data_IF_251079923351
#
_entry.id   IF_251079923351
#
_cell.length_a   1.000
_cell.length_b   1.000
_cell.length_c   1.000
_cell.angle_alpha   90.00
_cell.angle_beta   90.00
_cell.angle_gamma   90.00
#
_symmetry.space_group_name_H-M   'P 1'
#
loop_
_entity.id
_entity.type
_entity.pdbx_description
1 polymer ?
#
# COMPACT_ATOMS: atom_id res chain seq x y z
N UNK A 1 -16.91 -0.94 16.04
CA UNK A 1 -15.74 -1.88 16.16
C UNK A 1 -15.73 -2.57 14.83
N UNK A 2 -14.50 -4.02 13.73
CA UNK A 2 -14.84 -4.50 12.61
C UNK A 2 -15.91 -5.31 12.86
N UNK A 3 -16.23 -5.96 13.97
CA UNK A 3 -17.14 -7.01 14.44
C UNK A 3 -18.87 -6.66 14.92
N UNK A 4 -19.10 -5.49 15.12
CA UNK A 4 -20.32 -4.35 14.73
C UNK A 4 -20.44 -3.80 13.46
N UNK A 5 -19.43 -3.85 12.27
CA UNK A 5 -19.46 -3.52 11.10
C UNK A 5 -20.01 -4.42 9.94
N UNK A 6 -19.29 -5.96 10.52
CA UNK A 6 -19.91 -6.39 9.63
C UNK A 6 -20.09 -7.92 10.71
N UNK A 7 -20.90 -8.81 10.16
CA UNK A 7 -21.76 -10.02 10.51
C UNK A 7 -20.71 -11.14 10.80
N UNK A 8 -19.69 -11.33 9.65
CA UNK A 8 -18.87 -11.92 9.05
C UNK A 8 -17.58 -12.03 9.89
N UNK A 9 -17.54 -10.73 10.35
CA UNK A 9 -16.23 -10.87 11.03
C UNK A 9 -16.33 -10.76 12.71
N UNK A 10 -17.57 -11.26 13.34
CA UNK A 10 -17.44 -11.66 14.68
C UNK A 10 -16.57 -12.73 14.84
N UNK A 11 -15.65 -12.85 16.10
CA UNK A 11 -14.75 -13.79 16.54
C UNK A 11 -13.55 -13.41 15.40
N UNK A 12 -13.45 -13.13 14.64
CA UNK A 12 -11.53 -12.65 13.49
C UNK A 12 -10.82 -12.33 14.97
N UNK A 13 -10.97 -11.56 15.70
CA UNK A 13 -9.81 -11.55 16.82
C UNK A 13 -9.61 -12.55 17.61
N UNK A 14 -10.02 -13.15 17.82
CA UNK A 14 -10.05 -14.41 18.13
C UNK A 14 -9.05 -15.49 17.77
N UNK A 15 -9.98 -15.22 16.39
CA UNK A 15 -9.56 -16.56 15.68
C UNK A 15 -7.79 -16.30 15.16
N UNK A 16 -8.05 -15.39 14.94
CA UNK A 16 -6.69 -14.23 14.78
C UNK A 16 -5.51 -15.27 15.95
N UNK A 17 -6.04 -14.42 16.95
CA UNK A 17 -5.07 -14.91 18.65
C UNK A 17 -4.42 -16.22 18.19
N UNK A 18 -5.40 -17.20 18.39
CA UNK A 18 -5.42 -18.61 18.58
C UNK A 18 -4.41 -18.86 17.11
N UNK A 19 -4.40 -18.30 16.36
CA UNK A 19 -3.58 -18.63 15.06
C UNK A 19 -2.12 -18.73 15.63
N UNK A 20 -2.13 -17.19 15.58
CA UNK A 20 -0.61 -17.02 16.44
C UNK A 20 -0.02 -17.27 17.86
N UNK A 21 -0.89 -17.32 18.85
CA UNK A 21 -0.54 -17.84 20.09
C UNK A 21 -1.28 -19.18 20.21
N UNK A 22 -0.31 -20.62 19.75
CA UNK A 22 -0.53 -21.30 20.68
C UNK A 22 -1.02 -21.65 22.41
N UNK A 23 -2.05 -22.50 22.79
CA UNK A 23 -2.92 -22.30 24.09
C UNK A 23 -2.11 -22.78 24.86
N UNK A 24 -0.64 -23.41 24.60
CA UNK A 24 0.36 -24.15 25.57
C UNK A 24 1.48 -22.93 26.06
N UNK A 25 1.38 -22.18 25.90
CA UNK A 25 2.44 -20.91 26.31
C UNK A 25 2.60 -20.05 27.12
N UNK A 26 3.70 -20.48 28.14
CA UNK A 26 3.76 -19.67 29.45
C UNK A 26 3.27 -17.99 29.49
N UNK A 27 2.71 -17.75 31.04
CA UNK A 27 1.97 -16.54 30.58
C UNK A 27 2.93 -15.17 30.00
N UNK A 28 4.34 -15.34 30.41
CA UNK A 28 5.17 -14.48 29.83
C UNK A 28 5.67 -14.67 28.50
N UNK A 29 5.28 -15.09 27.80
CA UNK A 29 5.20 -15.78 26.18
C UNK A 29 4.29 -14.34 25.49
N UNK A 30 2.75 -14.80 26.43
CA UNK A 30 1.48 -14.00 26.01
C UNK A 30 1.42 -12.92 25.65
N UNK A 31 2.17 -12.16 26.51
CA UNK A 31 2.02 -10.42 26.30
C UNK A 31 2.80 -10.31 25.14
N UNK A 32 4.12 -10.88 24.77
CA UNK A 32 4.87 -10.41 23.78
C UNK A 32 4.21 -11.05 22.43
N UNK A 33 3.73 -11.62 22.74
CA UNK A 33 2.25 -12.50 21.49
C UNK A 33 1.15 -11.12 21.08
N UNK A 34 0.76 -11.50 22.21
CA UNK A 34 -0.61 -9.72 22.09
C UNK A 34 -0.02 -8.99 21.24
N UNK A 35 1.30 -8.33 21.60
CA UNK A 35 2.34 -7.06 20.51
C UNK A 35 2.63 -7.45 19.31
N UNK A 36 2.74 -8.78 18.75
CA UNK A 36 2.79 -9.72 17.68
C UNK A 36 1.85 -9.53 16.90
N UNK A 37 0.46 -9.48 17.53
CA UNK A 37 -0.85 -9.65 16.82
C UNK A 37 -1.45 -8.59 16.28
N UNK A 38 -0.99 -7.28 17.62
CA UNK A 38 -1.17 -5.66 17.02
C UNK A 38 -0.38 -5.50 15.95
N UNK A 39 1.17 -5.73 15.33
CA UNK A 39 1.99 -5.63 14.77
C UNK A 39 1.23 -6.27 13.78
N UNK A 40 0.81 -7.45 13.36
CA UNK A 40 0.12 -7.94 11.97
C UNK A 40 -1.13 -7.19 11.47
N UNK A 41 -2.27 -6.84 12.64
CA UNK A 41 -3.42 -5.88 12.46
C UNK A 41 -2.98 -4.56 12.08
N UNK A 42 -2.05 -3.99 12.52
CA UNK A 42 -1.33 -3.38 11.79
C UNK A 42 -0.87 -2.78 10.43
N UNK A 43 -0.09 -4.24 10.28
CA UNK A 43 0.62 -4.34 8.93
C UNK A 43 -0.46 -4.64 7.90
N UNK A 44 -1.60 -5.58 8.34
CA UNK A 44 -2.73 -5.53 7.32
C UNK A 44 -3.76 -4.73 6.81
N UNK A 45 -3.67 -3.59 8.18
CA UNK A 45 -4.36 -2.28 7.52
C UNK A 45 -3.33 -1.34 6.87
N UNK A 46 -2.44 -1.37 7.17
CA UNK A 46 -1.60 -0.79 6.93
C UNK A 46 -0.93 -1.24 4.89
N UNK A 47 -1.15 -2.92 4.36
CA UNK A 47 -1.49 -2.92 3.56
C UNK A 47 -2.72 -2.51 2.56
N UNK A 48 -3.65 -2.63 3.25
CA UNK A 48 -4.99 -2.29 2.77
C UNK A 48 -5.00 -0.73 2.54
N UNK A 49 -4.54 -0.20 3.64
CA UNK A 49 -4.23 1.33 3.18
C UNK A 49 -3.05 1.96 1.71
N UNK A 50 -2.45 1.16 1.92
CA UNK A 50 -1.27 1.00 0.49
C UNK A 50 -1.78 0.86 -0.79
N UNK A 51 -2.54 0.26 -0.98
CA UNK A 51 -3.35 -0.71 -2.07
C UNK A 51 -4.52 0.13 -2.82
N UNK A 52 -5.26 1.29 -2.58
CA UNK A 52 -6.33 1.41 -3.07
C UNK A 52 -5.71 2.32 -4.45
N UNK A 53 -4.81 2.51 -4.92
CA UNK A 53 -4.07 3.15 -5.93
C UNK A 53 -2.79 3.60 -6.06
N UNK A 54 -2.17 4.32 -4.58
CA UNK A 54 -0.77 4.69 -4.89
C UNK A 54 0.22 3.42 -5.43
N UNK A 55 0.43 2.48 -4.75
CA UNK A 55 1.42 1.44 -5.47
C UNK A 55 1.76 1.06 -6.71
N UNK A 56 0.12 0.85 -7.16
CA UNK A 56 -0.07 0.50 -8.37
C UNK A 56 0.64 1.64 -9.41
N UNK A 57 0.43 3.14 -9.40
CA UNK A 57 0.99 4.12 -9.50
C UNK A 57 2.37 4.44 -8.98
N UNK A 58 3.29 3.51 -8.25
CA UNK A 58 4.79 3.64 -7.54
C UNK A 58 5.16 2.27 -8.72
N UNK A 59 4.60 1.44 -8.89
CA UNK A 59 5.25 0.41 -10.04
C UNK A 59 5.15 1.02 -11.24
N UNK A 60 4.08 1.59 -12.12
CA UNK A 60 3.76 2.31 -13.47
C UNK A 60 4.93 2.81 -13.43
N UNK A 61 5.19 3.53 -12.75
CA UNK A 61 6.45 4.52 -12.51
C UNK A 61 7.85 3.61 -12.91
N UNK A 62 7.93 3.19 -11.71
CA UNK A 62 9.20 2.26 -11.52
C UNK A 62 9.57 1.48 -13.12
N UNK A 63 8.39 0.52 -13.93
CA UNK A 63 8.86 0.29 -14.67
C UNK A 63 8.96 1.19 -16.21
N UNK A 64 8.45 1.95 -16.21
CA UNK A 64 8.48 3.12 -16.90
C UNK A 64 9.97 3.99 -16.64
N UNK A 65 10.55 3.84 -15.72
CA UNK A 65 11.95 3.97 -15.52
C UNK A 65 12.68 3.56 -16.24
N UNK A 66 12.48 2.07 -15.93
CA UNK A 66 13.12 0.32 -16.45
C UNK A 66 12.65 0.59 -17.94
N UNK A 67 12.44 1.58 -18.31
CA UNK A 67 12.20 1.26 -20.04
C UNK A 67 11.15 0.21 -20.21
N UNK A 68 10.25 -0.49 -19.34
CA UNK A 68 9.45 -1.16 -20.23
C UNK A 68 8.21 -0.63 -21.34
N UNK A 69 8.26 -1.56 -21.88
CA UNK A 69 7.23 -0.69 -23.48
C UNK A 69 6.11 -0.67 -22.80
N UNK A 70 5.51 0.55 -23.22
CA UNK A 70 4.32 1.20 -23.12
C UNK A 70 2.96 -0.34 -23.09
N UNK A 71 3.04 -1.14 -24.29
CA UNK A 71 2.49 -2.62 -23.96
C UNK A 71 2.58 -3.35 -23.24
N UNK A 72 3.77 -3.38 -22.55
CA UNK A 72 3.62 -4.25 -21.17
C UNK A 72 3.24 -3.93 -20.13
N UNK A 73 3.43 -2.33 -19.95
CA UNK A 73 3.12 -1.84 -18.95
C UNK A 73 1.33 -1.56 -19.15
N UNK A 74 0.79 -1.53 -20.35
CA UNK A 74 -0.84 -1.93 -20.08
C UNK A 74 -1.44 -3.54 -20.22
N UNK A 75 -0.65 -4.03 -20.41
CA UNK A 75 -0.99 -5.48 -20.20
C UNK A 75 -1.10 -5.65 -18.45
N UNK A 76 -0.11 -5.64 -17.99
CA UNK A 76 0.09 -5.21 -16.76
C UNK A 76 -0.78 -4.67 -16.04
N UNK A 77 -1.71 -3.25 -16.33
CA UNK A 77 -2.24 -2.74 -16.04
C UNK A 77 -3.64 -3.56 -16.23
N UNK A 78 -3.75 -4.31 -17.44
CA UNK A 78 -5.32 -4.87 -17.45
C UNK A 78 -5.27 -6.39 -16.25
N UNK A 79 -4.53 -6.85 -16.07
CA UNK A 79 -4.37 -7.70 -14.74
C UNK A 79 -4.32 -7.18 -13.75
N UNK A 80 -4.71 -6.02 -13.22
CA UNK A 80 -4.58 -4.91 -11.97
C UNK A 80 -3.34 -4.67 -11.12
N UNK A 81 -2.36 -5.43 -11.84
CA UNK A 81 -0.90 -5.51 -11.58
C UNK A 81 -0.38 -3.81 -11.04
N UNK A 82 -0.68 -3.11 -12.58
CA UNK A 82 0.02 -2.20 -12.70
C UNK A 82 -1.01 -0.99 -12.66
N UNK A 83 -1.19 0.66 -13.26
CA UNK A 83 -1.59 1.06 -13.93
C UNK A 83 -1.51 1.47 -15.32
N UNK A 84 -2.56 2.00 -16.04
CA UNK A 84 -2.18 1.79 -17.67
C UNK A 84 -1.17 2.96 -17.73
N UNK A 85 -0.14 2.95 -18.86
CA UNK A 85 0.86 3.84 -19.26
C UNK A 85 0.07 5.08 -19.46
N UNK A 86 -0.94 5.62 -19.99
CA UNK A 86 -1.15 6.77 -19.62
C UNK A 86 -1.63 7.89 -18.91
N UNK A 87 -1.90 6.83 -17.37
CA UNK A 87 -1.45 7.33 -16.47
C UNK A 87 -0.15 7.63 -15.69
N UNK A 88 0.71 6.78 -15.83
CA UNK A 88 2.22 6.93 -15.68
C UNK A 88 2.41 8.50 -16.74
N UNK A 89 2.31 8.78 -17.54
CA UNK A 89 2.39 9.51 -18.92
C UNK A 89 2.00 10.95 -18.17
N UNK A 90 0.86 10.93 -17.55
CA UNK A 90 0.32 12.23 -17.17
C UNK A 90 0.72 12.51 -15.87
N UNK A 91 1.43 11.63 -14.84
CA UNK A 91 2.32 11.72 -13.61
C UNK A 91 3.37 12.43 -13.49
N UNK A 92 4.10 11.89 -15.07
CA UNK A 92 5.58 12.38 -15.71
C UNK A 92 5.36 13.84 -15.62
N UNK A 93 4.28 14.14 -16.60
CA UNK A 93 4.02 15.53 -16.69
C UNK A 93 3.74 16.81 -15.85
N UNK A 94 2.93 15.90 -15.00
CA UNK A 94 2.90 16.88 -14.09
C UNK A 94 3.75 17.15 -13.13
N UNK A 95 4.78 16.53 -12.77
CA UNK A 95 5.88 16.23 -12.23
C UNK A 95 6.77 17.44 -12.77
N UNK A 96 6.91 17.09 -14.30
CA UNK A 96 7.41 18.28 -15.17
C UNK A 96 7.37 19.32 -14.78
N UNK A 97 5.68 19.86 -14.52
CA UNK A 97 5.14 20.67 -14.75
C UNK A 97 5.70 21.73 -13.09
N UNK A 98 4.80 21.46 -12.28
CA UNK A 98 5.29 21.24 -10.65
C UNK A 98 6.83 21.99 -10.93
N UNK A 99 8.15 21.01 -11.26
CA UNK A 99 8.84 21.42 -11.06
C UNK A 99 9.62 23.02 -12.06
N UNK A 100 9.32 22.91 -13.15
CA UNK A 100 9.74 24.31 -13.94
C UNK A 100 8.33 25.50 -12.78
N UNK A 101 7.46 25.38 -12.26
CA UNK A 101 7.02 26.70 -11.25
C UNK A 101 7.41 26.65 -10.25
N UNK A 102 8.12 25.50 -9.54
CA UNK A 102 9.24 25.89 -8.29
C UNK A 102 10.46 26.62 -8.36
N UNK A 103 10.75 26.30 -9.80
CA UNK A 103 12.45 26.62 -9.93
C UNK A 103 12.12 28.00 -10.03
N UNK A 104 10.69 28.54 -10.91
CA UNK A 104 10.51 29.66 -11.28
C UNK A 104 9.94 30.61 -9.92
N UNK A 105 8.94 30.06 -8.91
CA UNK A 105 8.59 30.62 -7.46
C UNK A 105 10.41 30.58 -6.47
N UNK A 106 11.14 30.29 -6.72
CA UNK A 106 12.70 29.86 -6.15
C UNK A 106 13.67 31.61 -6.65
N UNK A 107 13.52 31.40 -7.93
CA UNK A 107 13.62 32.94 -8.30
C UNK A 107 13.36 34.27 -8.32
N UNK A 108 12.14 34.17 -7.82
CA UNK A 108 11.02 35.26 -7.20
C UNK A 108 10.94 35.34 -6.46
N UNK A 109 11.23 34.56 -5.41
CA UNK A 109 11.58 34.50 -4.10
C UNK A 109 13.18 34.92 -3.44
N UNK A 110 13.96 34.54 -4.10
CA UNK A 110 15.45 35.37 -3.80
C UNK A 110 15.80 35.85 -4.98
#
# INVERSE_FOLDING_TARGET
MLEESDSDLIGFFDEIYKIIIPLNWASNLQEDAKKKVVVILYLIAGFHNMHANQFKLELGLYLAACRVSCETINTLSNTEISVINKTVYNNKKKITLQHLSKVEEYFIEN
#
